data_IF_322012582534
#
_entry.id   IF_322012582534
#
_cell.length_a   1.000
_cell.length_b   1.000
_cell.length_c   1.000
_cell.angle_alpha   90.00
_cell.angle_beta   90.00
_cell.angle_gamma   90.00
#
_symmetry.space_group_name_H-M   'P 1'
#
loop_
_entity.id
_entity.type
_entity.pdbx_description
1 polymer ?
#
# COMPACT_ATOMS: atom_id res chain seq x y z
N UNK A 1 -42.22 17.41 0.74
CA UNK A 1 -41.33 16.88 1.72
C UNK A 1 -40.37 17.76 2.17
N UNK A 2 -39.73 17.54 3.20
CA UNK A 2 -39.00 18.40 4.17
C UNK A 2 -37.79 17.09 3.79
N UNK A 3 -36.99 17.64 3.33
CA UNK A 3 -35.44 17.02 2.98
C UNK A 3 -35.16 17.39 4.34
N UNK A 4 -34.49 16.27 5.85
CA UNK A 4 -34.33 16.77 6.71
C UNK A 4 -32.81 16.54 6.64
N UNK A 5 -32.20 17.69 7.02
CA UNK A 5 -31.03 18.08 6.74
C UNK A 5 -29.38 17.72 7.92
N UNK A 6 -30.66 17.00 9.02
CA UNK A 6 -30.06 15.64 9.51
C UNK A 6 -29.95 14.29 9.20
N UNK A 7 -30.47 14.03 8.34
CA UNK A 7 -31.14 12.89 7.80
C UNK A 7 -29.62 12.57 6.93
N UNK A 8 -29.51 13.55 5.93
CA UNK A 8 -28.71 13.98 4.75
C UNK A 8 -27.11 13.44 5.31
N UNK A 9 -27.02 14.45 6.47
CA UNK A 9 -25.29 14.74 7.03
C UNK A 9 -25.35 13.01 7.54
N UNK A 10 -25.45 12.10 8.27
CA UNK A 10 -26.00 11.22 8.95
C UNK A 10 -25.77 10.14 7.83
N UNK A 11 -26.25 10.23 6.28
CA UNK A 11 -25.54 9.55 5.60
C UNK A 11 -24.67 9.64 4.49
N UNK A 12 -24.02 10.98 4.58
CA UNK A 12 -22.93 11.46 4.16
C UNK A 12 -21.76 10.61 5.60
N UNK A 13 -21.88 10.91 6.48
CA UNK A 13 -20.89 10.28 7.51
C UNK A 13 -20.71 8.84 7.21
N UNK A 14 -21.97 7.95 6.98
CA UNK A 14 -21.98 7.02 6.87
C UNK A 14 -21.02 6.33 5.37
N UNK A 15 -21.26 6.92 4.88
CA UNK A 15 -20.58 6.54 3.19
C UNK A 15 -19.76 7.08 3.37
N UNK A 16 -18.63 7.91 4.23
CA UNK A 16 -17.33 8.43 4.18
C UNK A 16 -16.99 7.79 4.96
N UNK A 17 -17.18 6.95 6.15
CA UNK A 17 -16.53 5.55 7.44
C UNK A 17 -16.67 4.60 6.04
N UNK A 18 -17.25 4.19 5.58
CA UNK A 18 -17.38 2.88 4.28
C UNK A 18 -16.43 3.21 3.54
N UNK A 19 -16.04 4.44 2.87
CA UNK A 19 -15.16 4.85 1.73
C UNK A 19 -13.73 4.79 3.03
N UNK A 20 -13.62 5.18 4.17
CA UNK A 20 -12.62 5.11 4.68
C UNK A 20 -12.22 3.53 5.09
N UNK A 21 -12.71 2.62 5.81
CA UNK A 21 -13.03 1.33 5.55
C UNK A 21 -12.51 0.46 4.54
N UNK A 22 -13.23 0.75 3.42
CA UNK A 22 -12.72 -0.28 2.16
C UNK A 22 -11.47 0.35 1.98
N UNK A 23 -11.26 1.66 1.76
CA UNK A 23 -9.79 1.89 1.12
C UNK A 23 -8.50 1.49 2.20
N UNK A 24 -8.81 1.49 3.21
CA UNK A 24 -8.19 0.38 4.45
C UNK A 24 -7.75 -0.92 3.79
N UNK A 25 -9.03 -1.27 4.21
CA UNK A 25 -8.79 -2.77 3.26
C UNK A 25 -8.34 -2.88 2.02
N UNK A 26 -8.40 -2.72 1.22
CA UNK A 26 -7.87 -2.32 -0.16
C UNK A 26 -5.99 -2.54 0.04
N UNK A 27 -5.76 -1.36 0.43
CA UNK A 27 -4.19 -1.28 1.13
C UNK A 27 -3.82 -2.03 1.43
N UNK A 28 -4.26 -3.13 3.03
CA UNK A 28 -3.71 -4.00 3.29
C UNK A 28 -3.66 -5.10 2.52
N UNK A 29 -4.74 -5.25 1.49
CA UNK A 29 -4.48 -6.42 0.18
C UNK A 29 -3.07 -5.96 -0.64
N UNK A 30 -3.37 -4.75 -0.82
CA UNK A 30 -2.59 -4.27 -1.59
C UNK A 30 -1.06 -4.48 -1.51
N UNK A 31 -1.17 -4.11 -0.05
CA UNK A 31 0.44 -4.22 0.66
C UNK A 31 0.89 -5.39 0.80
N UNK A 32 -0.18 -6.53 1.04
CA UNK A 32 -0.09 -8.18 0.81
C UNK A 32 0.41 -9.16 -0.19
N UNK A 33 -0.42 -8.09 -1.26
CA UNK A 33 0.18 -8.58 -2.53
C UNK A 33 1.24 -8.23 -3.25
N UNK A 34 1.68 -6.76 -3.50
CA UNK A 34 2.83 -6.29 -3.42
C UNK A 34 4.20 -6.86 -2.90
N UNK A 35 4.48 -7.11 -1.84
CA UNK A 35 5.18 -7.91 -1.09
C UNK A 35 5.69 -9.32 -1.49
N UNK A 36 4.35 -10.16 -1.61
CA UNK A 36 4.44 -11.44 -2.37
C UNK A 36 4.83 -11.70 -3.59
N UNK A 37 4.24 -10.04 -4.31
CA UNK A 37 5.04 -9.74 -5.85
C UNK A 37 6.26 -9.68 -6.25
N UNK A 38 7.04 -8.91 -5.13
CA UNK A 38 8.50 -8.30 -4.77
C UNK A 38 9.14 -10.00 -4.30
N UNK A 39 8.78 -10.88 -3.22
CA UNK A 39 9.53 -11.83 -2.92
C UNK A 39 9.73 -12.95 -4.15
N UNK A 40 8.42 -13.41 -4.96
CA UNK A 40 8.61 -14.00 -6.15
C UNK A 40 9.68 -13.29 -7.19
N UNK A 41 9.39 -12.03 -7.40
CA UNK A 41 10.46 -11.50 -8.44
C UNK A 41 11.89 -11.59 -8.25
N UNK A 42 12.06 -11.66 -7.04
CA UNK A 42 13.78 -11.77 -6.18
C UNK A 42 13.76 -13.43 -6.11
N UNK A 43 12.76 -14.39 -5.98
CA UNK A 43 13.26 -15.67 -6.50
C UNK A 43 13.35 -16.01 -7.74
N UNK A 44 13.13 -15.13 -8.43
CA UNK A 44 13.24 -15.78 -9.82
C UNK A 44 14.11 -15.21 -10.47
N UNK A 45 14.91 -13.83 -10.04
CA UNK A 45 15.66 -13.04 -10.48
C UNK A 45 16.59 -14.13 -9.52
N UNK A 46 16.70 -14.61 -8.71
CA UNK A 46 18.11 -15.45 -7.98
C UNK A 46 18.41 -16.74 -8.97
N UNK A 47 16.98 -17.06 -9.75
CA UNK A 47 17.04 -18.47 -10.25
C UNK A 47 17.36 -18.06 -11.47
N UNK A 48 17.72 -16.93 -12.16
CA UNK A 48 17.89 -16.81 -13.42
C UNK A 48 19.47 -16.61 -13.81
N UNK A 49 19.91 -15.83 -12.32
CA UNK A 49 21.65 -15.19 -11.84
C UNK A 49 22.46 -16.64 -11.68
N UNK A 50 21.48 -17.56 -11.06
CA UNK A 50 22.34 -18.95 -11.10
C UNK A 50 22.37 -19.76 -12.15
N UNK A 51 21.45 -19.89 -12.98
CA UNK A 51 21.33 -20.15 -14.43
C UNK A 51 22.21 -19.65 -15.51
N UNK A 52 22.23 -18.19 -15.20
CA UNK A 52 23.38 -17.50 -16.49
C UNK A 52 24.71 -18.05 -15.44
N UNK A 53 24.94 -17.76 -14.44
CA UNK A 53 26.27 -18.40 -13.43
C UNK A 53 26.55 -19.99 -14.36
N UNK A 54 26.06 -21.18 -14.30
CA UNK A 54 26.17 -21.82 -14.49
C UNK A 54 26.39 -21.61 -16.38
N UNK A 55 25.97 -21.55 -17.18
CA UNK A 55 26.15 -21.01 -18.32
C UNK A 55 27.28 -20.70 -18.85
N UNK A 56 27.92 -19.81 -17.98
CA UNK A 56 29.01 -18.83 -18.42
C UNK A 56 29.84 -19.65 -18.04
N UNK A 57 30.26 -20.74 -16.43
CA UNK A 57 31.10 -21.62 -16.74
C UNK A 57 30.89 -23.11 -17.63
N UNK A 58 29.84 -23.41 -18.34
CA UNK A 58 29.94 -24.18 -19.38
C UNK A 58 30.44 -23.95 -20.62
N UNK A 59 30.30 -22.13 -20.99
CA UNK A 59 30.94 -21.82 -21.86
C UNK A 59 32.15 -21.81 -21.84
N UNK A 60 32.69 -21.42 -20.81
CA UNK A 60 34.12 -21.97 -20.20
C UNK A 60 34.66 -22.99 -20.41
N UNK A 61 34.30 -24.25 -20.24
CA UNK A 61 34.66 -25.88 -20.25
C UNK A 61 34.41 -25.85 -21.42
N UNK A 62 33.41 -25.30 -22.40
CA UNK A 62 33.84 -26.02 -24.13
C UNK A 62 34.57 -26.18 -24.97
N UNK A 63 34.90 -27.52 -25.03
CA UNK A 63 35.86 -28.19 -25.98
C UNK A 63 35.64 -28.01 -27.74
N UNK A 64 36.30 -28.01 -28.32
CA UNK A 64 36.18 -27.58 -29.57
C UNK A 64 34.85 -27.20 -30.39
N UNK A 65 34.95 -26.30 -31.50
CA UNK A 65 34.21 -25.42 -32.28
C UNK A 65 32.64 -25.28 -31.98
N UNK A 66 32.00 -26.49 -32.60
CA UNK A 66 30.65 -26.40 -32.29
C UNK A 66 29.88 -26.27 -30.40
N UNK A 67 31.03 -27.09 -30.00
CA UNK A 67 29.99 -26.81 -28.63
C UNK A 67 30.35 -25.09 -27.87
N UNK A 68 31.39 -24.50 -28.43
CA UNK A 68 31.93 -23.45 -27.97
C UNK A 68 30.37 -22.70 -28.24
N UNK A 69 30.14 -22.72 -29.50
CA UNK A 69 29.14 -22.05 -30.26
C UNK A 69 27.65 -22.69 -29.62
N UNK A 70 27.28 -23.33 -29.47
CA UNK A 70 26.24 -23.67 -28.48
C UNK A 70 26.23 -23.36 -27.52
N UNK A 71 27.34 -22.85 -26.44
CA UNK A 71 27.41 -22.79 -24.79
C UNK A 71 27.73 -21.05 -25.04
N UNK A 72 28.01 -20.67 -25.84
CA UNK A 72 27.74 -19.54 -26.08
C UNK A 72 26.56 -18.48 -26.20
N UNK A 73 25.76 -19.21 -26.91
CA UNK A 73 24.25 -18.78 -27.77
C UNK A 73 23.44 -19.30 -25.86
N UNK A 74 23.65 -20.16 -25.59
CA UNK A 74 22.89 -20.68 -24.18
C UNK A 74 23.39 -19.75 -23.40
N UNK A 75 24.57 -19.19 -22.94
CA UNK A 75 25.15 -18.27 -22.37
C UNK A 75 24.13 -16.79 -22.56
N UNK A 76 24.14 -16.83 -23.98
CA UNK A 76 23.31 -15.09 -23.98
C UNK A 76 21.84 -15.21 -23.37
N UNK A 77 21.29 -16.39 -24.17
CA UNK A 77 19.86 -16.80 -23.80
C UNK A 77 19.51 -16.44 -22.08
N UNK A 78 20.43 -17.36 -21.42
CA UNK A 78 20.56 -17.00 -20.02
C UNK A 78 20.29 -15.36 -19.30
N UNK A 79 21.61 -14.70 -20.23
CA UNK A 79 22.04 -13.42 -19.78
C UNK A 79 20.61 -12.67 -19.73
N UNK A 80 19.71 -12.57 -20.70
CA UNK A 80 18.82 -12.21 -21.48
C UNK A 80 17.74 -12.57 -20.58
N UNK A 81 17.49 -13.56 -19.97
CA UNK A 81 16.44 -14.36 -19.09
C UNK A 81 16.56 -13.89 -17.52
N UNK A 82 17.71 -13.30 -17.38
CA UNK A 82 18.66 -12.97 -16.13
C UNK A 82 18.36 -11.15 -16.17
N UNK A 83 18.65 -10.37 -17.53
CA UNK A 83 18.37 -8.96 -17.72
C UNK A 83 16.52 -9.02 -17.42
N UNK A 84 15.88 -9.80 -17.97
CA UNK A 84 14.42 -9.30 -17.93
C UNK A 84 14.17 -9.83 -16.55
N UNK A 85 14.44 -11.00 -16.03
CA UNK A 85 14.29 -10.86 -14.39
C UNK A 85 14.39 -9.66 -13.28
N UNK A 86 15.53 -8.97 -13.26
CA UNK A 86 15.94 -7.86 -13.15
C UNK A 86 14.87 -7.11 -12.77
N UNK A 87 14.64 -7.00 -14.09
CA UNK A 87 13.80 -5.75 -14.86
C UNK A 87 12.47 -6.27 -14.14
N UNK A 88 11.80 -6.92 -14.23
CA UNK A 88 10.68 -7.44 -13.45
C UNK A 88 10.46 -7.18 -11.87
N UNK A 89 12.12 -7.59 -11.21
CA UNK A 89 11.90 -7.32 -10.11
C UNK A 89 11.91 -5.79 -9.45
N UNK A 90 12.86 -5.12 -10.33
CA UNK A 90 12.89 -3.36 -10.57
C UNK A 90 11.15 -3.26 -10.49
N UNK A 91 10.51 -3.24 -11.36
CA UNK A 91 9.09 -3.27 -11.53
C UNK A 91 8.38 -3.51 -10.51
N UNK A 92 8.31 -4.56 -9.83
CA UNK A 92 7.81 -4.93 -8.53
C UNK A 92 7.91 -3.94 -7.67
N UNK A 93 9.25 -3.58 -7.36
CA UNK A 93 9.98 -2.62 -6.13
C UNK A 93 9.24 -1.37 -6.14
N UNK A 94 9.13 -0.88 -7.46
CA UNK A 94 8.79 0.12 -7.75
C UNK A 94 6.88 0.74 -7.29
N UNK A 95 6.36 -0.75 -7.73
CA UNK A 95 4.76 -0.66 -7.10
C UNK A 95 4.72 -1.01 -5.40
N UNK A 96 5.92 -1.76 -5.17
CA UNK A 96 5.53 -1.92 -3.52
C UNK A 96 5.96 -0.46 -3.35
N UNK A 97 6.81 0.37 -3.28
CA UNK A 97 6.90 1.91 -3.25
C UNK A 97 5.66 2.71 -3.42
N UNK A 98 5.41 2.46 -4.66
CA UNK A 98 4.09 3.30 -4.52
C UNK A 98 2.57 3.16 -3.16
N UNK A 99 2.62 1.48 -3.28
CA UNK A 99 2.29 0.89 -2.02
C UNK A 99 1.74 1.91 -0.92
N UNK A 100 3.46 1.21 -0.44
CA UNK A 100 3.75 1.99 0.95
C UNK A 100 3.29 3.58 0.92
N UNK A 101 3.82 4.48 -0.17
CA UNK A 101 3.49 5.65 -0.34
C UNK A 101 2.16 5.87 -0.06
N UNK A 102 1.04 5.36 -0.81
CA UNK A 102 -0.55 5.21 -0.47
C UNK A 102 -0.44 5.07 0.46
N UNK A 103 -0.34 3.87 1.81
CA UNK A 103 -0.38 3.71 2.69
C UNK A 103 0.29 4.96 3.81
N UNK A 104 1.38 5.60 3.58
CA UNK A 104 1.75 6.57 4.36
C UNK A 104 0.84 7.60 4.01
N UNK A 105 0.25 7.77 3.22
CA UNK A 105 -0.96 9.25 2.97
C UNK A 105 -2.32 8.41 3.84
N UNK A 106 -2.27 7.50 3.59
CA UNK A 106 -3.74 6.94 4.44
C UNK A 106 -3.23 7.23 6.00
N UNK A 107 -2.44 6.67 6.67
CA UNK A 107 -2.21 6.40 7.90
C UNK A 107 -2.33 8.77 8.74
N UNK A 108 -1.94 9.25 7.55
CA UNK A 108 -2.13 10.81 7.87
C UNK A 108 -3.24 11.23 7.69
N UNK A 109 -4.01 10.55 7.18
CA UNK A 109 -5.53 11.06 6.51
C UNK A 109 -6.55 10.49 8.18
N UNK A 110 -6.06 9.34 8.46
CA UNK A 110 -6.51 8.49 9.63
C UNK A 110 -6.46 9.14 10.88
N UNK A 111 -5.11 10.06 11.05
CA UNK A 111 -4.41 10.34 12.12
C UNK A 111 -5.42 12.10 12.41
N UNK A 112 -5.40 12.35 10.97
CA UNK A 112 -5.89 13.81 11.21
C UNK A 112 -7.46 13.77 11.54
N UNK A 113 -8.34 12.66 10.64
CA UNK A 113 -9.71 12.29 11.12
C UNK A 113 -10.27 12.31 12.25
N UNK A 114 -8.87 11.45 13.27
CA UNK A 114 -9.15 11.09 14.68
C UNK A 114 -8.90 12.37 15.76
N UNK A 115 -7.86 12.87 15.05
CA UNK A 115 -8.03 14.23 15.89
C UNK A 115 -9.17 15.55 15.65
N UNK A 116 -9.69 15.43 14.81
CA UNK A 116 -10.98 16.30 14.52
C UNK A 116 -12.27 15.74 15.17
N UNK A 117 -12.09 14.27 15.17
CA UNK A 117 -13.33 13.49 15.87
C UNK A 117 -13.10 13.90 17.49
N UNK A 118 -11.91 13.81 17.69
CA UNK A 118 -11.70 14.27 19.54
C UNK A 118 -12.07 15.61 19.70
N UNK A 119 -11.76 16.39 18.71
CA UNK A 119 -11.80 18.15 18.64
C UNK A 119 -13.33 18.42 19.18
N UNK A 120 -14.41 17.66 17.96
CA UNK A 120 -15.27 17.83 18.01
C UNK A 120 -16.30 17.37 18.89
N UNK A 121 -15.95 16.06 19.79
CA UNK A 121 -16.29 15.68 20.97
C UNK A 121 -15.77 16.50 21.95
N UNK A 122 -14.95 17.26 21.95
CA UNK A 122 -14.91 17.98 22.95
C UNK A 122 -15.52 19.61 22.95
N UNK A 123 -16.18 19.86 21.51
CA UNK A 123 -16.90 21.14 21.67
C UNK A 123 -17.56 20.62 21.72
N UNK A 124 -18.31 19.75 21.54
CA UNK A 124 -19.85 19.10 21.65
C UNK A 124 -19.94 19.58 23.36
N UNK A 125 -18.97 18.48 24.15
CA UNK A 125 -19.11 18.70 25.61
C UNK A 125 -19.02 20.00 25.88
N UNK A 126 -18.09 20.73 25.88
CA UNK A 126 -18.11 22.53 26.30
C UNK A 126 -19.31 23.12 26.28
N UNK A 127 -19.78 22.81 25.08
CA UNK A 127 -21.21 23.48 25.02
C UNK A 127 -22.74 23.00 25.57
N UNK A 128 -22.58 21.35 25.55
CA UNK A 128 -23.46 20.75 26.82
C UNK A 128 -22.87 21.48 28.23
N UNK A 129 -22.08 21.67 28.68
CA UNK A 129 -21.61 22.07 30.23
C UNK A 129 -22.39 23.64 30.19
N UNK A 130 -22.06 24.08 29.15
CA UNK A 130 -22.06 25.88 29.22
C UNK A 130 -23.25 25.79 29.66
N UNK A 131 -24.84 25.42 28.41
CA UNK A 131 -25.67 25.39 28.74
C UNK A 131 -26.40 25.08 29.70
N UNK A 132 -25.64 23.76 30.74
CA UNK A 132 -26.08 23.28 31.77
C UNK A 132 -25.85 24.29 33.25
N UNK A 133 -24.91 24.91 33.07
CA UNK A 133 -24.15 26.09 33.73
C UNK A 133 -25.22 27.20 34.18
N UNK A 134 -25.83 27.69 32.83
CA UNK A 134 -26.43 28.34 32.28
C UNK A 134 -27.76 28.17 32.90
N UNK A 135 -28.31 27.24 32.87
CA UNK A 135 -29.09 26.45 33.16
C UNK A 135 -29.70 26.47 34.56
N UNK A 136 -28.65 25.85 35.46
CA UNK A 136 -28.48 26.20 36.84
C UNK A 136 -28.74 27.36 36.89
N UNK A 137 -27.56 28.75 36.87
CA UNK A 137 -27.61 29.71 37.38
C UNK A 137 -29.37 30.77 37.01
N UNK A 138 -29.80 30.06 36.26
CA UNK A 138 -31.09 30.43 35.91
C UNK A 138 -32.27 29.90 37.16
N UNK A 139 -32.04 28.59 37.88
CA UNK A 139 -32.47 28.10 39.07
C UNK A 139 -32.46 28.77 40.11
N UNK A 140 -31.10 29.25 40.52
CA UNK A 140 -31.04 29.50 41.78
C UNK A 140 -30.71 31.45 41.80
N UNK A 141 -31.43 32.30 41.31
CA UNK A 141 -31.70 33.63 41.15
C UNK A 141 -32.86 33.69 41.10
N UNK A 142 -33.74 32.83 41.53
CA UNK A 142 -35.04 33.38 42.01
C UNK A 142 -35.80 33.09 42.71
#
# INVERSE_FOLDING_TARGET
MADNPSALVQAAERDVQRAHEAWAKALDRALTASNKAVDAAKKKTAAAQSKAAKALERSRSAKGPAAKTKAVEARRVALADKQSATEALRAAQEEQAQVKAAQKKFKLVDSGLSKLQKAAEKAVAKKKTVRRRAKRKAKSGG
#
